data_IF_693001455266
#
_entry.id   IF_693001455266
#
_cell.length_a   1.000
_cell.length_b   1.000
_cell.length_c   1.000
_cell.angle_alpha   90.00
_cell.angle_beta   90.00
_cell.angle_gamma   90.00
#
_symmetry.space_group_name_H-M   'P 1'
#
loop_
_entity.id
_entity.type
_entity.pdbx_description
1 polymer ?
#
# COMPACT_ATOMS: atom_id res chain seq x y z
N UNK A 1 70.97 -12.00 20.96
CA UNK A 1 70.79 -12.81 20.30
C UNK A 1 69.92 -12.70 19.11
N UNK A 2 70.65 -12.30 17.63
CA UNK A 2 70.14 -11.88 16.55
C UNK A 2 69.45 -13.17 15.66
N UNK A 3 68.38 -12.96 15.45
CA UNK A 3 68.14 -13.18 13.97
C UNK A 3 66.85 -12.72 13.34
N UNK A 4 66.73 -11.79 12.45
CA UNK A 4 65.58 -11.69 11.74
C UNK A 4 66.09 -11.92 10.44
N UNK A 5 64.71 -13.02 9.56
CA UNK A 5 64.61 -12.81 7.97
C UNK A 5 62.74 -12.71 7.80
N UNK A 6 62.74 -11.88 6.77
CA UNK A 6 61.77 -11.88 6.21
C UNK A 6 61.04 -12.22 5.10
N UNK A 7 60.44 -11.44 4.12
CA UNK A 7 60.00 -11.96 2.96
C UNK A 7 58.26 -12.70 2.85
N UNK A 8 57.53 -11.89 2.48
CA UNK A 8 57.08 -11.76 0.80
C UNK A 8 55.78 -10.93 1.01
N UNK A 9 55.88 -9.82 0.08
CA UNK A 9 54.57 -9.14 -0.53
C UNK A 9 54.29 -10.67 -1.52
N UNK A 10 52.97 -10.44 -1.65
CA UNK A 10 52.02 -10.94 -3.07
C UNK A 10 50.98 -10.30 -2.81
N UNK A 11 50.56 -9.48 -3.90
CA UNK A 11 49.16 -9.24 -4.41
C UNK A 11 48.46 -9.46 -5.10
N UNK A 12 47.52 -10.38 -4.83
CA UNK A 12 46.43 -10.88 -6.13
C UNK A 12 45.39 -11.03 -5.52
N UNK A 13 44.31 -10.86 -5.92
CA UNK A 13 43.24 -10.17 -6.79
C UNK A 13 42.05 -9.93 -6.51
N UNK A 14 41.61 -9.11 -7.88
CA UNK A 14 40.12 -8.51 -8.38
C UNK A 14 39.04 -8.82 -8.09
N UNK A 15 38.58 -7.49 -7.10
CA UNK A 15 37.25 -6.95 -7.40
C UNK A 15 36.58 -7.36 -8.18
N UNK A 16 35.63 -8.56 -8.52
CA UNK A 16 34.82 -9.00 -9.53
C UNK A 16 33.78 -8.13 -8.73
N UNK A 17 33.16 -7.10 -10.32
CA UNK A 17 32.00 -6.71 -9.91
C UNK A 17 30.85 -8.29 -9.73
N UNK A 18 30.17 -8.14 -8.86
CA UNK A 18 29.22 -9.15 -8.37
C UNK A 18 27.98 -8.29 -8.85
N UNK A 19 27.72 -9.01 -10.19
CA UNK A 19 26.50 -9.00 -11.17
C UNK A 19 25.24 -9.62 -10.28
N UNK A 20 24.26 -9.20 -9.78
CA UNK A 20 22.99 -9.98 -8.97
C UNK A 20 22.56 -10.73 -10.09
N UNK A 21 22.86 -11.85 -10.94
CA UNK A 21 22.12 -12.65 -11.23
C UNK A 21 20.59 -12.81 -11.27
N UNK A 22 19.86 -13.28 -12.11
CA UNK A 22 18.18 -13.26 -11.64
C UNK A 22 18.42 -14.25 -10.37
N UNK A 23 17.91 -13.26 -9.30
CA UNK A 23 18.03 -14.44 -8.23
C UNK A 23 16.49 -15.43 -8.35
N UNK A 24 16.44 -16.45 -7.97
CA UNK A 24 15.28 -17.51 -8.39
C UNK A 24 14.28 -16.46 -6.85
N UNK A 25 12.76 -16.20 -7.40
CA UNK A 25 12.52 -15.51 -6.48
C UNK A 25 12.38 -16.16 -5.06
N UNK A 26 12.21 -15.70 -4.10
CA UNK A 26 12.05 -16.30 -3.01
C UNK A 26 10.83 -16.64 -2.42
N UNK A 27 10.34 -18.00 -1.89
CA UNK A 27 8.81 -18.31 -2.29
C UNK A 27 8.02 -17.98 -1.13
N UNK A 28 9.24 -17.57 -0.19
CA UNK A 28 8.20 -16.54 1.30
C UNK A 28 7.87 -15.48 0.49
N UNK A 29 8.72 -14.48 -0.26
CA UNK A 29 8.50 -13.25 -0.64
C UNK A 29 7.20 -13.48 -1.12
N UNK A 30 6.89 -14.42 -2.76
CA UNK A 30 5.69 -14.46 -3.44
C UNK A 30 4.65 -14.58 -2.64
N UNK A 31 4.25 -15.49 -1.05
CA UNK A 31 3.35 -15.91 -0.59
C UNK A 31 3.31 -15.12 0.54
N UNK A 32 4.08 -14.05 0.45
CA UNK A 32 3.67 -12.71 1.06
C UNK A 32 2.80 -11.53 0.62
N UNK A 33 3.46 -11.70 -1.06
CA UNK A 33 2.83 -10.89 -1.89
C UNK A 33 1.23 -11.39 -1.85
N UNK A 34 1.37 -12.59 -2.49
CA UNK A 34 -0.32 -13.48 -2.60
C UNK A 34 -1.00 -13.57 -1.08
N UNK A 35 -0.57 -13.23 -0.08
CA UNK A 35 -1.32 -13.03 1.23
C UNK A 35 -1.91 -11.32 1.08
N UNK A 36 -1.35 -10.27 0.54
CA UNK A 36 -1.79 -9.31 0.63
C UNK A 36 -2.43 -9.22 0.08
N UNK A 37 -2.10 -9.56 -1.27
CA UNK A 37 -3.31 -9.46 -2.20
C UNK A 37 -4.74 -9.63 -1.97
N UNK A 38 -4.79 -11.18 -1.22
CA UNK A 38 -6.03 -11.87 -1.03
C UNK A 38 -6.65 -10.81 0.28
N UNK A 39 -5.55 -10.28 1.03
CA UNK A 39 -6.18 -9.27 1.94
C UNK A 39 -7.01 -8.06 1.26
N UNK A 40 -6.14 -7.30 0.62
CA UNK A 40 -6.50 -6.16 -0.39
C UNK A 40 -8.01 -6.77 -1.27
N UNK A 41 -7.76 -7.67 -1.96
CA UNK A 41 -9.42 -7.78 -2.29
C UNK A 41 -10.65 -8.02 -1.36
N UNK A 42 -10.47 -8.51 -0.35
CA UNK A 42 -11.31 -9.49 0.51
C UNK A 42 -11.91 -7.22 1.28
N UNK A 43 -10.62 -6.73 1.83
CA UNK A 43 -11.04 -4.92 2.26
C UNK A 43 -11.50 -4.56 1.21
N UNK A 44 -11.81 -4.82 -0.11
CA UNK A 44 -11.85 -4.00 -0.85
C UNK A 44 -13.74 -4.19 -1.41
N UNK A 45 -13.87 -5.50 -1.77
CA UNK A 45 -15.01 -6.21 -1.18
C UNK A 45 -15.82 -6.02 -0.38
N UNK A 46 -15.19 -6.54 1.12
CA UNK A 46 -15.90 -5.65 2.25
C UNK A 46 -16.42 -4.03 2.07
N UNK A 47 -15.60 -3.31 1.93
CA UNK A 47 -16.19 -1.91 1.78
C UNK A 47 -17.17 -1.21 0.81
N UNK A 48 -17.47 -1.97 0.12
CA UNK A 48 -18.56 -2.24 -1.52
C UNK A 48 -19.69 -2.82 -0.73
N UNK A 49 -19.64 -3.85 -0.18
CA UNK A 49 -20.55 -4.16 0.75
C UNK A 49 -21.78 -3.63 2.00
N UNK A 50 -20.06 -3.08 2.64
CA UNK A 50 -20.73 -2.43 3.41
C UNK A 50 -20.84 -0.64 3.28
N UNK A 51 -21.58 -0.21 2.33
CA UNK A 51 -21.30 0.90 1.41
C UNK A 51 -22.26 2.06 2.87
N UNK A 52 -22.44 1.82 3.77
CA UNK A 52 -23.50 2.32 4.30
C UNK A 52 -22.18 3.09 5.54
N UNK A 53 -21.92 2.02 5.89
CA UNK A 53 -20.78 2.54 6.75
C UNK A 53 -19.48 3.49 6.58
N UNK A 54 -19.06 2.69 5.10
CA UNK A 54 -17.63 3.32 4.35
C UNK A 54 -17.75 4.69 3.62
N UNK A 55 -19.53 4.72 2.94
CA UNK A 55 -19.37 6.16 2.27
C UNK A 55 -18.74 5.57 1.03
N UNK A 56 -18.63 4.46 0.86
CA UNK A 56 -18.12 3.95 -0.65
C UNK A 56 -19.29 4.22 -1.35
N UNK A 57 -19.49 4.52 -2.61
CA UNK A 57 -20.56 4.58 -3.79
C UNK A 57 -19.66 4.15 -5.20
N UNK A 58 -21.21 3.84 -6.13
CA UNK A 58 -20.69 3.62 -7.30
C UNK A 58 -19.85 4.67 -8.41
N UNK A 59 -18.71 4.25 -8.83
CA UNK A 59 -17.74 4.32 -9.29
C UNK A 59 -16.62 5.68 -8.57
N UNK A 60 -16.76 4.89 -7.43
CA UNK A 60 -15.16 5.19 -6.25
C UNK A 60 -14.57 4.16 -6.88
N UNK A 61 -13.40 4.68 -7.04
CA UNK A 61 -12.23 3.29 -6.99
C UNK A 61 -11.36 3.32 -5.24
N UNK A 62 -10.97 2.60 -4.76
CA UNK A 62 -10.29 1.93 -3.71
C UNK A 62 -8.65 1.72 -4.24
N UNK A 63 -7.86 2.82 -3.87
CA UNK A 63 -6.33 2.47 -3.69
C UNK A 63 -5.46 2.09 -2.53
N UNK A 64 -5.43 0.68 -2.45
CA UNK A 64 -4.48 0.28 -1.46
C UNK A 64 -3.52 0.93 -1.05
N UNK A 65 -2.96 1.96 0.06
CA UNK A 65 -2.13 2.20 0.25
C UNK A 65 -0.88 1.34 1.58
N UNK A 66 -1.71 0.78 2.36
CA UNK A 66 -1.09 -0.30 3.52
C UNK A 66 -1.92 -1.27 3.98
N UNK A 67 -1.14 -2.41 4.60
CA UNK A 67 -1.66 -3.37 5.05
C UNK A 67 -1.35 -3.93 6.27
N UNK A 68 -2.19 -4.00 7.11
CA UNK A 68 -1.30 -4.09 8.51
C UNK A 68 -1.71 -5.43 8.65
N UNK A 69 -0.57 -6.39 9.69
CA UNK A 69 -1.09 -7.75 10.12
C UNK A 69 -1.34 -7.73 11.60
N UNK A 70 -2.25 -7.90 12.05
CA UNK A 70 -2.01 -7.97 13.63
C UNK A 70 -1.63 -9.31 14.19
N UNK A 71 -1.21 -9.51 15.18
CA UNK A 71 -0.80 -10.94 15.91
C UNK A 71 -1.76 -11.85 16.15
N UNK A 72 -2.94 -11.51 16.48
CA UNK A 72 -4.20 -12.11 16.77
C UNK A 72 -4.87 -12.15 15.55
N UNK A 73 -4.72 -11.92 14.15
CA UNK A 73 -5.00 -12.37 13.17
C UNK A 73 -5.98 -11.83 12.52
N UNK A 74 -6.33 -10.38 12.62
CA UNK A 74 -6.98 -9.03 12.21
C UNK A 74 -6.42 -8.83 11.06
N UNK A 75 -6.97 -8.09 10.16
CA UNK A 75 -6.17 -7.53 9.13
C UNK A 75 -7.09 -5.74 9.01
N UNK A 76 -5.66 -5.28 8.75
CA UNK A 76 -6.51 -3.52 8.18
C UNK A 76 -5.44 -3.03 7.14
N UNK A 77 -6.63 -2.64 5.87
CA UNK A 77 -6.42 -1.87 4.65
C UNK A 77 -6.72 -0.78 4.85
N UNK A 78 -5.42 0.64 4.61
CA UNK A 78 -5.54 1.66 4.40
C UNK A 78 -6.13 1.61 2.68
N UNK A 79 -6.90 2.50 2.48
CA UNK A 79 -7.35 3.12 0.91
C UNK A 79 -7.07 4.41 0.77
N UNK A 80 -6.64 4.85 -0.30
CA UNK A 80 -6.90 6.21 -1.06
C UNK A 80 -8.54 6.18 -1.83
N UNK A 81 -9.51 6.98 -1.74
CA UNK A 81 -10.30 6.73 -2.42
C UNK A 81 -10.05 7.96 -3.58
N UNK A 82 -10.74 7.60 -5.02
CA UNK A 82 -11.02 8.35 -6.18
C UNK A 82 -12.46 7.90 -6.45
N UNK A 83 -12.81 9.05 -6.98
CA UNK A 83 -14.31 9.03 -7.44
C UNK A 83 -14.67 9.46 -9.13
N UNK A 84 -14.78 8.93 -9.95
CA UNK A 84 -14.94 9.25 -11.08
C UNK A 84 -13.42 9.93 -11.96
N UNK A 85 -11.97 8.96 -11.73
CA UNK A 85 -10.71 9.01 -11.61
C UNK A 85 -10.01 10.52 -10.90
N UNK A 86 -11.11 11.06 -9.93
CA UNK A 86 -10.40 12.44 -9.32
C UNK A 86 -10.12 11.82 -7.95
N UNK A 87 -8.82 11.99 -7.03
CA UNK A 87 -8.98 12.02 -5.81
C UNK A 87 -10.19 12.92 -4.94
N UNK A 88 -10.65 11.99 -4.00
CA UNK A 88 -11.25 12.49 -3.31
C UNK A 88 -10.91 13.24 -1.61
N UNK A 89 -10.78 14.22 -1.50
CA UNK A 89 -9.76 14.57 0.17
C UNK A 89 -10.63 14.35 0.59
N UNK A 90 -10.44 13.85 2.10
CA UNK A 90 -10.82 13.37 3.15
C UNK A 90 -11.75 11.82 2.67
N UNK A 91 -11.46 11.33 1.65
CA UNK A 91 -12.01 10.01 1.53
C UNK A 91 -11.57 8.63 1.28
N UNK A 92 -10.37 9.13 2.52
CA UNK A 92 -9.32 8.05 2.73
C UNK A 92 -10.09 7.02 3.70
N UNK A 93 -10.42 5.75 3.98
CA UNK A 93 -10.35 5.24 4.97
C UNK A 93 -9.44 3.61 5.21
N UNK A 94 -9.56 3.49 6.20
CA UNK A 94 -9.47 2.11 6.83
C UNK A 94 -10.10 1.00 7.31
N UNK A 95 -10.46 -0.06 5.99
CA UNK A 95 -11.13 -1.35 6.67
C UNK A 95 -10.35 -1.72 7.36
N UNK A 96 -11.21 -2.22 8.48
CA UNK A 96 -10.95 -3.74 9.53
C UNK A 96 -11.44 -4.73 8.95
N UNK A 97 -10.76 -5.95 8.65
CA UNK A 97 -11.00 -6.93 8.68
C UNK A 97 -10.65 -8.14 9.95
N UNK A 98 -11.44 -9.07 10.21
CA UNK A 98 -11.26 -9.92 11.92
C UNK A 98 -10.28 -11.44 11.29
N UNK A 99 -9.73 -12.13 11.61
CA UNK A 99 -9.36 -13.34 11.07
C UNK A 99 -9.29 -14.30 10.17
N UNK A 100 -10.74 -14.63 10.21
CA UNK A 100 -11.13 -14.71 8.80
C UNK A 100 -11.32 -14.31 7.37
N UNK A 101 -10.78 -12.40 7.65
CA UNK A 101 -11.44 -11.71 6.41
C UNK A 101 -12.73 -11.44 6.13
N UNK A 102 -13.63 -11.84 7.18
CA UNK A 102 -14.61 -11.00 7.51
C UNK A 102 -14.64 -9.62 7.90
N UNK A 103 -15.56 -8.79 7.55
CA UNK A 103 -15.76 -7.07 8.00
C UNK A 103 -15.93 -6.88 9.30
N UNK A 104 -15.05 -6.09 9.73
CA UNK A 104 -15.11 -6.08 11.07
C UNK A 104 -15.31 -4.43 12.14
N UNK A 105 -15.20 -3.74 10.54
CA UNK A 105 -15.58 -2.40 10.59
C UNK A 105 -14.43 -1.38 9.84
N UNK A 106 -14.89 0.36 9.72
CA UNK A 106 -14.22 1.00 9.13
C UNK A 106 -13.58 2.38 9.77
N UNK A 107 -12.61 3.01 9.46
CA UNK A 107 -12.67 4.18 9.89
C UNK A 107 -12.52 4.74 8.64
N UNK A 108 -12.78 6.00 8.95
CA UNK A 108 -12.94 7.19 8.00
C UNK A 108 -11.96 8.34 8.18
N UNK A 109 -11.64 8.83 6.97
CA UNK A 109 -10.81 10.03 7.44
C UNK A 109 -11.71 11.43 7.65
N UNK A 110 -13.23 11.50 7.46
CA UNK A 110 -14.60 12.25 7.44
C UNK A 110 -15.49 11.58 7.69
N UNK A 111 -16.33 12.25 9.61
CA UNK A 111 -17.20 11.67 9.76
C UNK A 111 -18.27 11.43 8.94
N UNK A 112 -18.63 12.42 8.02
CA UNK A 112 -19.59 12.85 6.96
C UNK A 112 -18.79 11.81 5.62
N UNK A 113 -20.23 11.33 4.86
CA UNK A 113 -19.93 11.07 3.50
C UNK A 113 -19.62 12.27 2.60
N UNK A 114 -18.31 12.25 2.12
CA UNK A 114 -17.96 13.08 1.07
C UNK A 114 -18.23 12.79 -0.33
N UNK A 115 -19.39 13.44 -0.99
CA UNK A 115 -20.03 13.35 -2.21
C UNK A 115 -19.99 14.59 -3.22
N UNK A 116 -19.13 14.54 -4.56
CA UNK A 116 -18.79 15.59 -4.89
C UNK A 116 -20.76 15.95 -5.77
N UNK A 117 -21.16 16.66 -5.67
CA UNK A 117 -22.46 16.75 -6.62
C UNK A 117 -22.27 16.83 -7.85
N UNK A 118 -20.40 17.40 -8.43
CA UNK A 118 -20.58 16.92 -10.27
C UNK A 118 -19.10 17.01 -9.88
N UNK A 119 -17.90 16.66 -10.87
CA UNK A 119 -16.76 16.35 -11.49
C UNK A 119 -16.82 17.20 -12.27
N UNK A 120 -17.34 18.13 -12.95
CA UNK A 120 -17.17 19.69 -14.16
C UNK A 120 -16.57 20.33 -13.12
N UNK A 121 -15.66 21.50 -13.66
CA UNK A 121 -15.14 21.81 -13.25
C UNK A 121 -15.64 23.30 -13.65
N UNK A 122 -16.25 24.45 -13.08
CA UNK A 122 -16.79 25.68 -14.41
C UNK A 122 -15.74 26.59 -14.01
N UNK A 123 -14.59 26.54 -13.85
CA UNK A 123 -13.65 27.23 -13.77
C UNK A 123 -12.37 26.85 -13.53
N UNK A 124 -11.06 27.43 -14.44
CA UNK A 124 -9.88 26.84 -14.34
C UNK A 124 -8.98 26.95 -13.14
N UNK A 125 -7.96 25.69 -13.04
CA UNK A 125 -7.44 26.21 -12.25
C UNK A 125 -6.63 27.76 -11.71
N UNK A 126 -6.37 28.28 -12.81
CA UNK A 126 -5.65 29.20 -12.17
C UNK A 126 -6.82 30.66 -11.86
N UNK A 127 -8.05 30.24 -12.20
CA UNK A 127 -9.29 31.36 -11.74
C UNK A 127 -9.50 30.74 -10.23
N UNK A 128 -9.58 29.79 -10.06
CA UNK A 128 -10.10 29.51 -8.51
C UNK A 128 -8.94 29.44 -7.70
N UNK A 129 -7.36 29.66 -8.12
CA UNK A 129 -6.23 29.96 -6.75
C UNK A 129 -6.71 31.28 -6.71
N UNK A 130 -7.00 32.39 -7.52
CA UNK A 130 -7.16 34.08 -7.33
C UNK A 130 -8.22 34.22 -6.66
N UNK A 131 -9.31 33.62 -6.70
CA UNK A 131 -10.28 33.45 -5.98
C UNK A 131 -9.95 33.64 -3.26
#
# INVERSE_FOLDING_TARGET
>A
MAVAVAVTTAAMGLAGTALAGPRPADVRSVLGTERTALVVHAARAAAFAHAADTGVVTGDELQPQDVMFDPEGARHVRFTRTHAGLPVLGGDLVVHLDRHLGYAGVTRAADRAVRPATTDAKVTPGQAAAA
#
